data_IF_111313114383
#
_entry.id   IF_111313114383
#
_cell.length_a   1.000
_cell.length_b   1.000
_cell.length_c   1.000
_cell.angle_alpha   90.00
_cell.angle_beta   90.00
_cell.angle_gamma   90.00
#
_symmetry.space_group_name_H-M   'P 1'
#
loop_
_entity.id
_entity.type
_entity.pdbx_description
1 polymer ?
#
# COMPACT_ATOMS: atom_id res chain seq x y z
N UNK A 1 22.27 10.61 -13.73
CA UNK A 1 20.89 9.93 -13.69
C UNK A 1 20.15 10.41 -14.78
N UNK A 2 19.72 9.84 -15.43
CA UNK A 2 18.53 10.41 -16.39
C UNK A 2 17.17 10.59 -16.23
N UNK A 3 16.75 11.54 -16.66
CA UNK A 3 14.91 12.14 -16.28
C UNK A 3 14.28 11.37 -16.10
N UNK A 4 14.38 9.85 -17.37
CA UNK A 4 13.41 9.44 -17.54
C UNK A 4 13.31 8.38 -16.05
N UNK A 5 14.80 7.99 -15.97
CA UNK A 5 14.66 7.18 -14.57
C UNK A 5 13.89 7.49 -13.30
N UNK A 6 13.83 9.32 -13.16
CA UNK A 6 12.71 9.27 -12.17
C UNK A 6 11.72 8.94 -12.29
N UNK A 7 11.26 9.16 -13.59
CA UNK A 7 9.58 9.39 -14.29
C UNK A 7 9.03 7.82 -14.58
N UNK A 8 9.94 7.02 -14.63
CA UNK A 8 9.93 5.43 -14.12
C UNK A 8 9.66 4.70 -13.04
N UNK A 9 10.08 5.61 -11.92
CA UNK A 9 10.08 5.24 -10.50
C UNK A 9 8.68 6.28 -10.25
N UNK A 10 7.96 7.38 -10.73
CA UNK A 10 7.23 8.15 -9.81
C UNK A 10 5.68 7.39 -10.18
N UNK A 11 6.03 6.35 -11.68
CA UNK A 11 4.85 6.25 -11.95
C UNK A 11 4.57 4.10 -11.37
N UNK A 12 5.53 3.62 -10.55
CA UNK A 12 5.79 2.73 -9.55
C UNK A 12 4.74 3.15 -8.09
N UNK A 13 4.72 4.58 -7.90
CA UNK A 13 4.51 4.88 -6.73
C UNK A 13 3.11 4.70 -6.25
N UNK A 14 2.60 3.99 -5.58
CA UNK A 14 1.95 3.47 -4.59
C UNK A 14 1.48 4.65 -3.45
N UNK A 15 0.25 5.24 -4.21
CA UNK A 15 -0.14 6.35 -3.13
C UNK A 15 -1.05 6.36 -2.63
N UNK A 16 -1.74 6.89 -1.72
CA UNK A 16 -2.70 6.66 -0.81
C UNK A 16 -4.01 7.02 -1.30
N UNK A 17 -5.19 6.01 -1.68
CA UNK A 17 -6.40 6.37 -2.11
C UNK A 17 -5.92 5.25 -3.28
N UNK A 18 -5.02 4.86 -3.98
CA UNK A 18 -4.68 3.71 -5.03
C UNK A 18 -5.34 2.46 -4.59
N UNK A 19 -6.04 1.60 -5.93
CA UNK A 19 -6.38 0.60 -5.90
C UNK A 19 -5.18 -0.22 -6.35
N UNK A 20 -5.09 -1.13 -5.13
CA UNK A 20 -3.84 -2.07 -5.26
C UNK A 20 -3.66 -3.57 -4.97
N UNK A 21 -3.12 -4.58 -5.51
CA UNK A 21 -3.41 -6.11 -5.49
C UNK A 21 -2.39 -6.25 -4.85
N UNK A 22 -3.17 -7.06 -2.68
CA UNK A 22 -2.09 -7.80 -2.22
C UNK A 22 -1.89 -8.98 -2.17
N UNK A 23 -0.48 -9.35 -2.39
CA UNK A 23 0.42 -10.45 -2.92
C UNK A 23 1.38 -11.03 -1.69
N UNK A 24 1.00 -10.02 -0.56
CA UNK A 24 1.93 -10.54 0.96
C UNK A 24 2.18 -12.02 1.29
N UNK A 25 2.40 -12.07 2.34
CA UNK A 25 2.85 -13.64 3.09
C UNK A 25 1.32 -13.95 3.69
N UNK A 26 0.16 -13.12 3.84
CA UNK A 26 -0.86 -13.57 4.37
C UNK A 26 -2.17 -13.76 3.16
N UNK A 27 -2.12 -15.31 2.86
CA UNK A 27 -2.52 -15.91 1.18
C UNK A 27 -4.42 -15.60 1.34
N UNK A 28 -4.63 -15.47 2.75
CA UNK A 28 -6.22 -15.18 2.99
C UNK A 28 -6.63 -14.16 2.61
N UNK A 29 -5.58 -13.22 2.39
CA UNK A 29 -6.30 -11.93 1.90
C UNK A 29 -5.54 -11.08 0.63
N UNK A 30 -5.55 -12.09 -0.03
CA UNK A 30 -5.24 -12.09 -1.57
C UNK A 30 -6.21 -11.23 -2.31
N UNK A 31 -5.69 -10.17 -3.18
CA UNK A 31 -7.22 -9.41 -3.28
C UNK A 31 -6.97 -7.83 -3.70
N UNK A 32 -8.05 -7.36 -4.00
CA UNK A 32 -7.79 -5.88 -4.50
C UNK A 32 -8.47 -5.15 -3.12
N UNK A 33 -7.75 -3.89 -3.15
CA UNK A 33 -8.42 -3.14 -2.21
C UNK A 33 -7.49 -1.79 -2.13
N UNK A 34 -8.05 -0.53 -1.40
CA UNK A 34 -7.63 0.31 -1.19
C UNK A 34 -6.62 0.73 -0.45
N UNK A 35 -5.70 1.30 -0.68
CA UNK A 35 -3.91 1.87 0.03
C UNK A 35 -4.75 2.93 0.51
N UNK A 36 -4.40 3.30 2.51
CA UNK A 36 -4.32 3.97 2.85
C UNK A 36 -3.23 4.36 3.67
N UNK A 37 -2.84 5.35 4.42
CA UNK A 37 -1.67 5.24 5.36
C UNK A 37 -2.16 4.28 6.57
N UNK A 38 -1.04 3.33 6.90
CA UNK A 38 -1.39 2.71 8.28
C UNK A 38 -1.45 3.93 9.59
N UNK A 39 -2.61 3.94 9.86
CA UNK A 39 -2.81 4.40 11.46
C UNK A 39 -2.61 3.90 12.60
N UNK A 40 -1.64 2.72 12.99
CA UNK A 40 -1.82 2.01 14.35
C UNK A 40 -0.49 2.50 14.68
N UNK A 41 -0.61 2.44 16.38
CA UNK A 41 0.23 3.44 17.34
C UNK A 41 1.93 2.66 16.62
N UNK A 42 2.35 1.40 16.25
CA UNK A 42 3.72 1.12 16.06
C UNK A 42 4.20 1.97 14.49
N UNK A 43 3.22 2.46 13.50
CA UNK A 43 3.27 3.03 12.25
C UNK A 43 3.50 4.09 12.67
N UNK A 44 2.57 4.93 13.38
CA UNK A 44 2.96 6.18 13.95
C UNK A 44 4.00 6.57 15.23
N UNK A 45 4.49 5.94 15.64
CA UNK A 45 5.74 5.77 16.41
C UNK A 45 6.99 5.84 15.54
N UNK A 46 6.80 5.23 14.24
CA UNK A 46 8.17 4.91 13.20
C UNK A 46 7.64 6.39 12.24
N UNK A 47 7.26 6.90 12.28
CA UNK A 47 7.25 7.82 11.21
C UNK A 47 7.60 9.12 12.24
N UNK A 48 6.85 9.27 13.24
CA UNK A 48 7.33 9.89 14.37
C UNK A 48 9.20 10.14 14.38
N UNK A 49 9.61 8.92 14.90
CA UNK A 49 10.75 8.79 14.64
C UNK A 49 12.13 8.91 12.78
N UNK A 50 10.90 9.00 12.07
CA UNK A 50 12.14 9.41 11.03
C UNK A 50 12.05 8.03 10.30
N UNK A 51 11.61 6.73 10.57
CA UNK A 51 11.98 5.55 10.27
C UNK A 51 11.16 5.69 8.42
N UNK A 52 11.97 5.37 7.56
CA UNK A 52 12.01 5.44 6.32
C UNK A 52 11.03 4.14 5.84
N UNK A 53 10.38 3.48 6.67
CA UNK A 53 9.11 2.15 6.34
C UNK A 53 7.93 2.30 6.35
N UNK A 54 7.30 3.48 5.49
CA UNK A 54 6.14 3.25 5.35
C UNK A 54 5.17 2.44 5.18
N UNK A 55 3.90 2.18 5.73
CA UNK A 55 3.40 0.98 5.52
C UNK A 55 2.06 1.48 5.50
N UNK A 56 0.97 0.67 4.40
CA UNK A 56 -0.89 1.25 4.36
C UNK A 56 -1.30 -0.21 5.32
N UNK A 57 -2.51 0.66 5.28
CA UNK A 57 -3.59 -0.17 5.88
C UNK A 57 -4.24 -0.67 4.13
N UNK A 58 -4.88 -1.52 3.99
CA UNK A 58 -5.45 -1.88 2.96
C UNK A 58 -7.58 -1.83 3.06
N UNK A 59 -8.34 -1.46 2.85
CA UNK A 59 -9.94 -1.17 3.03
C UNK A 59 -9.75 -1.99 1.85
N UNK A 60 -11.02 -2.80 2.33
CA UNK A 60 -11.80 -3.28 1.29
C UNK A 60 -13.17 -2.59 0.56
N UNK A 61 -12.75 -2.14 -0.89
CA UNK A 61 -13.59 -1.28 -1.42
C UNK A 61 -15.05 -1.00 -1.63
N UNK A 62 -15.81 -2.72 -1.18
CA UNK A 62 -17.03 -3.18 -0.88
C UNK A 62 -17.60 -3.03 0.72
N UNK A 63 -16.11 -2.39 1.36
CA UNK A 63 -16.75 -2.01 3.14
C UNK A 63 -16.92 -3.04 4.15
N UNK A 64 -16.28 -3.89 3.78
CA UNK A 64 -15.67 -5.06 4.79
C UNK A 64 -14.60 -4.38 5.82
N UNK A 65 -14.64 -3.98 6.45
CA UNK A 65 -13.35 -3.68 7.30
C UNK A 65 -12.64 -4.62 8.30
N UNK A 66 -13.81 -5.52 8.74
CA UNK A 66 -13.44 -6.38 9.73
C UNK A 66 -11.69 -7.46 9.70
N UNK A 67 -11.66 -7.44 8.44
CA UNK A 67 -10.69 -8.55 8.37
C UNK A 67 -10.38 -7.92 6.54
N UNK A 68 -9.18 -6.57 7.17
CA UNK A 68 -8.21 -6.24 6.22
C UNK A 68 -6.88 -6.11 6.65
N UNK A 69 -6.05 -6.30 5.55
CA UNK A 69 -4.61 -6.11 6.22
C UNK A 69 -4.11 -4.75 6.64
N UNK A 70 -3.15 -4.69 7.25
CA UNK A 70 -2.81 -3.90 8.26
C UNK A 70 -1.23 -3.76 8.28
N UNK A 71 -0.36 -2.67 8.35
CA UNK A 71 1.27 -2.74 8.40
C UNK A 71 1.31 -2.96 6.80
N UNK A 72 1.01 -3.13 6.06
CA UNK A 72 1.46 -3.67 4.75
C UNK A 72 2.56 -2.90 3.84
N UNK A 73 3.95 -3.51 3.70
CA UNK A 73 4.82 -2.83 3.22
C UNK A 73 4.54 -2.98 1.96
N UNK A 74 4.92 -1.94 0.87
CA UNK A 74 5.03 -1.64 -0.32
C UNK A 74 5.04 -2.91 -1.41
N UNK A 75 6.47 -3.16 -1.00
CA UNK A 75 6.48 -4.35 -1.48
C UNK A 75 5.55 -5.68 -1.67
N UNK A 76 4.39 -5.41 -0.82
CA UNK A 76 3.35 -7.05 -1.09
C UNK A 76 2.26 -6.50 -1.59
N UNK A 77 2.18 -5.20 -2.41
CA UNK A 77 1.21 -4.86 -3.13
C UNK A 77 1.98 -4.25 -4.41
N UNK A 78 1.38 -4.46 -5.18
CA UNK A 78 0.87 -3.71 -6.82
C UNK A 78 -0.02 -3.05 -7.24
N UNK A 79 -0.27 -1.74 -8.12
CA UNK A 79 -1.00 -0.68 -8.30
C UNK A 79 -1.96 -1.87 -9.23
N UNK A 80 -2.95 -1.83 -8.97
CA UNK A 80 -4.18 -2.75 -10.03
C UNK A 80 -4.30 -1.34 -10.96
N UNK A 81 -3.64 -1.62 -12.69
CA UNK A 81 -4.01 -0.71 -13.11
C UNK A 81 -5.56 -1.55 -13.68
N UNK A 82 -6.29 -0.34 -13.78
CA UNK A 82 -8.08 -0.73 -14.17
C UNK A 82 -7.48 -1.00 -15.97
N UNK A 83 -7.88 -1.81 -15.72
CA UNK A 83 -8.33 -2.20 -17.74
C UNK A 83 -9.15 -1.38 -18.23
N UNK A 84 -8.66 -0.78 -19.15
CA UNK A 84 -9.82 0.35 -20.18
C UNK A 84 -9.88 -1.01 -21.19
#
# INVERSE_FOLDING_TARGET
>A
MSTADSLFRALDLIEPGDLVSYHGSLTDFHGLYIATPCDCHNCKLRDAYGVSDFRFRLLDPWGDLRHTPRCVRRKSITRATGGR
#
